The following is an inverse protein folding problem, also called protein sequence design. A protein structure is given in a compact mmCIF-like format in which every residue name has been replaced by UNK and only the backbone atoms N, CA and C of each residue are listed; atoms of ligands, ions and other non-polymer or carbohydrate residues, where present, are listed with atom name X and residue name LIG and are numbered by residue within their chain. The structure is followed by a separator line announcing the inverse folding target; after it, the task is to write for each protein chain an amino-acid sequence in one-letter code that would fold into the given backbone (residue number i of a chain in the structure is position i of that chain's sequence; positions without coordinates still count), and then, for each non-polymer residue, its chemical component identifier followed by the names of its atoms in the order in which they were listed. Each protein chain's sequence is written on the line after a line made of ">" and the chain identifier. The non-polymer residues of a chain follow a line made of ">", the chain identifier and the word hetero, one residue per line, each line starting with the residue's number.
data_IF_432636080514
#
_entry.id   IF_432636080514
#
_cell.length_a   1.000
_cell.length_b   1.000
_cell.length_c   1.000
_cell.angle_alpha   90.00
_cell.angle_beta   90.00
_cell.angle_gamma   90.00
#
_symmetry.space_group_name_H-M   'P 1'
#
loop_
_entity.id
_entity.type
_entity.pdbx_description
1 polymer ?
#
# COMPACT_ATOMS: atom_id res chain seq x y z
N UNK A 1 -44.37 20.91 14.38
CA UNK A 1 -43.63 22.05 15.67
C UNK A 1 -43.29 20.67 15.98
N UNK A 2 -42.35 19.71 15.67
CA UNK A 2 -41.18 19.36 15.35
C UNK A 2 -39.78 19.24 16.73
N UNK A 3 -39.89 18.11 16.70
CA UNK A 3 -38.71 17.57 18.43
C UNK A 3 -37.29 17.42 17.22
N UNK A 4 -37.21 17.11 15.92
CA UNK A 4 -36.38 17.49 15.11
C UNK A 4 -35.71 18.87 15.69
N UNK A 5 -36.18 20.07 15.01
CA UNK A 5 -35.79 21.74 15.02
C UNK A 5 -35.51 21.94 17.12
N UNK A 6 -35.87 20.90 17.93
CA UNK A 6 -35.48 21.33 19.45
C UNK A 6 -34.04 20.43 19.95
N UNK A 7 -33.94 19.34 18.83
CA UNK A 7 -32.87 18.51 19.10
C UNK A 7 -31.84 19.01 18.06
N UNK A 8 -31.99 20.00 17.03
CA UNK A 8 -31.15 20.69 16.59
C UNK A 8 -30.59 22.06 17.50
N UNK A 9 -31.30 22.52 18.03
CA UNK A 9 -30.93 23.85 19.18
C UNK A 9 -30.55 23.54 20.48
N UNK A 10 -30.72 22.19 20.68
CA UNK A 10 -29.84 21.88 21.79
C UNK A 10 -28.58 21.53 21.72
N UNK A 11 -28.50 20.94 20.26
CA UNK A 11 -27.16 20.39 19.70
C UNK A 11 -26.21 21.55 19.66
N UNK A 12 -27.03 22.72 19.22
CA UNK A 12 -26.22 24.19 18.55
C UNK A 12 -25.88 24.92 20.18
N UNK A 13 -27.09 24.78 21.30
CA UNK A 13 -26.67 25.49 22.60
C UNK A 13 -25.41 24.76 23.64
N UNK A 14 -24.90 23.45 23.12
CA UNK A 14 -24.09 22.47 23.80
C UNK A 14 -22.60 22.81 23.17
N UNK A 15 -23.14 22.99 21.41
CA UNK A 15 -21.97 23.43 21.09
C UNK A 15 -21.29 25.54 21.34
N UNK A 16 -22.36 25.63 21.19
CA UNK A 16 -22.05 27.50 21.47
C UNK A 16 -20.99 27.55 23.04
N UNK A 17 -20.85 26.30 23.77
CA UNK A 17 -20.20 26.51 25.13
C UNK A 17 -18.83 26.31 25.07
N UNK A 18 -18.16 26.44 23.52
CA UNK A 18 -16.66 25.95 23.23
C UNK A 18 -16.55 25.80 21.58
N UNK A 19 -16.43 27.17 21.15
CA UNK A 19 -16.02 26.89 19.92
C UNK A 19 -14.81 26.57 19.09
N UNK A 20 -13.73 25.94 20.32
CA UNK A 20 -12.65 25.24 20.05
C UNK A 20 -12.67 23.70 20.46
N UNK A 21 -13.75 23.14 20.29
CA UNK A 21 -14.39 21.63 20.99
C UNK A 21 -13.67 20.63 19.26
N UNK A 22 -13.23 20.05 19.32
CA UNK A 22 -12.52 19.19 18.34
C UNK A 22 -14.01 18.57 17.70
N UNK A 23 -14.88 18.01 18.51
CA UNK A 23 -15.63 17.36 18.30
C UNK A 23 -17.07 18.62 18.10
N UNK A 24 -17.40 19.41 18.07
CA UNK A 24 -18.39 20.85 17.84
C UNK A 24 -17.89 20.76 15.82
N UNK A 25 -16.69 20.57 15.51
CA UNK A 25 -15.98 21.08 14.19
C UNK A 25 -16.77 19.37 13.68
N UNK A 26 -16.11 18.28 13.94
CA UNK A 26 -16.75 17.33 13.55
C UNK A 26 -17.96 17.30 13.52
N UNK A 27 -18.84 17.57 13.86
CA UNK A 27 -20.47 17.43 14.07
C UNK A 27 -20.96 18.35 12.66
N UNK A 28 -20.60 19.55 12.57
CA UNK A 28 -20.75 20.37 11.75
C UNK A 28 -20.05 20.08 10.87
N UNK A 29 -18.90 19.37 10.59
CA UNK A 29 -18.12 18.42 9.36
C UNK A 29 -19.41 17.67 8.70
N UNK A 30 -19.94 16.64 9.80
CA UNK A 30 -21.02 15.67 9.45
C UNK A 30 -22.49 16.03 8.91
N UNK A 31 -22.69 16.95 9.62
CA UNK A 31 -24.00 18.07 9.03
C UNK A 31 -23.83 18.42 7.58
N UNK A 32 -22.45 19.35 7.11
CA UNK A 32 -22.01 19.99 5.83
C UNK A 32 -22.09 18.63 4.60
N UNK A 33 -21.52 17.51 5.11
CA UNK A 33 -21.30 16.20 4.23
C UNK A 33 -23.01 15.67 4.56
N UNK A 34 -24.24 15.61 4.95
CA UNK A 34 -25.31 14.73 5.03
C UNK A 34 -26.03 15.85 3.92
N UNK A 35 -25.68 17.22 4.03
CA UNK A 35 -26.61 18.47 3.14
C UNK A 35 -25.41 18.60 1.86
N UNK A 36 -24.82 17.62 1.40
CA UNK A 36 -24.05 17.11 0.15
C UNK A 36 -22.77 18.34 -0.08
N UNK A 37 -22.51 19.68 1.28
CA UNK A 37 -21.55 20.30 1.32
C UNK A 37 -20.16 19.79 1.27
N UNK A 38 -19.64 18.73 0.72
CA UNK A 38 -18.44 18.27 1.08
C UNK A 38 -17.20 18.99 1.38
N UNK A 39 -17.13 19.97 0.36
CA UNK A 39 -15.67 20.90 0.70
C UNK A 39 -15.39 21.63 1.93
N UNK A 40 -16.55 22.41 2.51
CA UNK A 40 -17.09 22.72 3.98
C UNK A 40 -17.28 21.94 4.87
N UNK A 41 -17.52 20.33 4.59
CA UNK A 41 -17.64 19.49 5.62
C UNK A 41 -15.72 18.91 5.96
N UNK A 42 -15.37 19.14 4.25
CA UNK A 42 -13.49 18.61 4.74
C UNK A 42 -12.73 19.78 5.85
N UNK A 43 -13.51 20.98 5.41
CA UNK A 43 -12.69 22.16 6.15
C UNK A 43 -13.06 22.13 7.31
N UNK A 44 -14.51 21.73 7.87
CA UNK A 44 -14.85 21.52 9.41
C UNK A 44 -13.69 20.02 9.87
N UNK A 45 -13.93 19.06 9.27
CA UNK A 45 -13.11 18.01 9.78
C UNK A 45 -11.46 18.56 9.59
N UNK A 46 -11.03 19.01 9.21
CA UNK A 46 -9.78 19.99 9.09
C UNK A 46 -9.66 20.64 10.71
N UNK A 47 -10.40 21.07 10.84
CA UNK A 47 -10.44 22.16 11.93
C UNK A 47 -10.15 21.06 13.19
N UNK A 48 -11.49 20.59 13.11
CA UNK A 48 -11.77 18.90 14.33
C UNK A 48 -10.37 18.47 14.38
N UNK A 49 -8.99 18.17 13.58
CA UNK A 49 -7.96 17.13 13.56
C UNK A 49 -6.92 18.79 13.61
N UNK A 50 -6.69 19.92 13.50
CA UNK A 50 -6.19 20.91 13.84
C UNK A 50 -6.47 20.64 15.53
N UNK A 51 -7.60 21.01 16.39
CA UNK A 51 -7.48 21.05 17.69
C UNK A 51 -7.51 19.88 18.66
N UNK A 52 -7.70 18.34 17.65
CA UNK A 52 -7.45 16.83 18.54
C UNK A 52 -7.13 16.35 17.30
N UNK A 53 -5.80 15.78 17.01
CA UNK A 53 -5.00 15.03 15.98
C UNK A 53 -6.18 13.34 16.02
N UNK A 54 -6.04 13.16 16.84
CA UNK A 54 -6.95 11.89 17.59
C UNK A 54 -8.40 11.85 17.67
N UNK A 55 -8.99 12.57 17.08
CA UNK A 55 -10.41 12.86 16.54
C UNK A 55 -10.79 11.72 15.07
N UNK A 56 -10.64 10.28 16.11
CA UNK A 56 -11.15 9.35 15.27
C UNK A 56 -12.85 9.77 14.29
N UNK A 57 -13.63 10.33 14.91
CA UNK A 57 -14.90 10.87 14.42
C UNK A 57 -14.91 11.38 13.36
N UNK A 58 -13.38 12.54 13.51
CA UNK A 58 -13.21 13.64 11.92
C UNK A 58 -12.70 12.93 11.12
N UNK A 59 -11.50 12.03 11.50
CA UNK A 59 -11.08 11.09 10.46
C UNK A 59 -11.95 9.83 9.73
N UNK A 60 -12.77 9.77 10.46
CA UNK A 60 -13.79 9.15 9.70
C UNK A 60 -14.65 9.83 9.03
N UNK A 61 -14.90 10.97 8.97
CA UNK A 61 -15.51 12.11 8.31
C UNK A 61 -14.68 12.55 7.11
N UNK A 62 -13.54 12.81 7.02
CA UNK A 62 -12.60 12.92 5.68
C UNK A 62 -12.89 11.65 4.96
N UNK A 63 -12.56 10.23 5.09
CA UNK A 63 -12.78 9.19 4.71
C UNK A 63 -14.02 9.40 4.07
N UNK A 64 -15.36 9.74 4.48
CA UNK A 64 -16.59 9.94 3.91
C UNK A 64 -16.99 10.95 3.05
N UNK A 65 -16.67 11.92 3.36
CA UNK A 65 -16.33 13.04 2.34
C UNK A 65 -15.70 12.97 1.00
N UNK A 66 -14.36 12.00 0.82
CA UNK A 66 -13.42 11.45 -0.11
C UNK A 66 -14.35 10.37 -0.63
N UNK A 67 -14.99 9.55 -0.29
CA UNK A 67 -16.17 8.67 -0.78
C UNK A 67 -16.86 9.53 -2.45
N UNK A 68 -17.89 10.53 -0.79
CA UNK A 68 -18.51 11.48 -1.71
C UNK A 68 -18.11 12.26 -2.87
N UNK A 69 -16.80 12.43 -3.03
CA UNK A 69 -16.34 12.94 -4.04
C UNK A 69 -15.88 12.88 -5.02
N UNK A 70 -15.36 11.34 -5.57
CA UNK A 70 -15.26 10.85 -6.55
C UNK A 70 -15.58 9.37 -6.51
N UNK A 71 -16.21 9.00 -7.52
CA UNK A 71 -16.70 7.33 -7.57
C UNK A 71 -15.46 6.44 -7.92
N UNK A 72 -14.13 6.69 -8.34
CA UNK A 72 -13.04 6.11 -8.40
C UNK A 72 -12.44 5.94 -7.16
N UNK A 73 -12.15 7.09 -6.23
CA UNK A 73 -11.76 6.98 -5.02
C UNK A 73 -12.48 6.05 -4.17
N UNK A 74 -13.70 5.96 -4.90
CA UNK A 74 -14.75 5.31 -3.47
C UNK A 74 -14.56 3.80 -3.64
N UNK A 75 -14.45 3.55 -5.05
CA UNK A 75 -14.25 1.59 -5.48
C UNK A 75 -12.89 1.75 -5.00
N UNK A 76 -11.60 2.33 -5.50
CA UNK A 76 -11.03 1.85 -4.74
C UNK A 76 -10.63 1.74 -3.40
N UNK A 77 -10.91 2.77 -2.54
CA UNK A 77 -10.99 2.50 -1.30
C UNK A 77 -11.74 1.83 -0.67
N UNK A 78 -13.75 1.72 -1.37
CA UNK A 78 -13.87 0.24 -0.89
C UNK A 78 -12.95 -1.13 -1.28
N UNK A 79 -12.33 -1.16 -2.03
CA UNK A 79 -11.07 -2.58 -2.28
C UNK A 79 -10.72 -2.60 -1.50
N UNK A 80 -9.56 -1.50 -0.87
CA UNK A 80 -8.52 -1.41 0.02
C UNK A 80 -8.98 -1.98 1.59
N UNK A 81 -9.97 -1.68 1.67
CA UNK A 81 -10.61 -1.99 3.36
C UNK A 81 -11.14 -3.27 2.97
N UNK A 82 -11.71 -3.59 1.90
CA UNK A 82 -12.42 -4.74 1.89
C UNK A 82 -11.18 -5.98 2.23
N UNK A 83 -9.99 -5.59 1.23
CA UNK A 83 -8.63 -6.65 1.01
C UNK A 83 -8.12 -6.42 2.85
N UNK A 84 -7.84 -5.24 3.03
CA UNK A 84 -7.87 -5.29 4.88
C UNK A 84 -8.22 -5.89 5.55
N UNK A 85 -9.78 -6.22 5.78
CA UNK A 85 -10.34 -7.19 6.91
C UNK A 85 -10.13 -8.64 6.71
N UNK A 86 -9.24 -8.74 5.72
CA UNK A 86 -8.97 -10.25 4.97
C UNK A 86 -8.09 -10.87 5.91
N UNK A 87 -8.83 -12.18 6.57
CA UNK A 87 -7.68 -13.48 7.67
C UNK A 87 -6.48 -13.09 6.38
N UNK A 88 -5.21 -13.22 7.10
CA UNK A 88 -3.93 -13.60 6.53
C UNK A 88 -3.99 -15.06 5.65
N UNK A 89 -4.43 -15.91 5.91
CA UNK A 89 -5.12 -16.91 5.20
C UNK A 89 -5.95 -16.95 4.00
N UNK A 90 -6.50 -15.85 3.96
CA UNK A 90 -7.83 -15.76 2.92
C UNK A 90 -6.97 -15.07 1.94
N UNK A 91 -6.05 -14.31 2.12
CA UNK A 91 -5.46 -13.10 1.65
C UNK A 91 -4.59 -14.21 0.64
N UNK A 92 -4.12 -15.24 1.44
CA UNK A 92 -3.28 -16.38 0.89
C UNK A 92 -3.73 -17.38 -0.41
N UNK A 93 -5.07 -17.44 0.20
CA UNK A 93 -5.73 -18.59 -0.84
C UNK A 93 -6.46 -17.51 -1.94
N UNK A 94 -6.76 -16.36 -2.16
CA UNK A 94 -6.79 -15.53 -3.14
C UNK A 94 -5.45 -15.84 -3.96
N UNK A 95 -4.37 -15.34 -3.60
CA UNK A 95 -2.96 -15.41 -4.43
C UNK A 95 -2.57 -17.04 -4.95
N UNK A 96 -3.08 -18.12 -3.83
CA UNK A 96 -2.72 -19.49 -4.68
C UNK A 96 -3.71 -19.59 -5.51
N UNK A 97 -4.84 -19.73 -5.71
CA UNK A 97 -6.02 -19.43 -6.47
C UNK A 97 -5.93 -18.78 -8.14
N UNK A 98 -5.53 -17.47 -7.68
CA UNK A 98 -5.06 -16.63 -8.75
C UNK A 98 -3.98 -17.21 -9.55
N UNK A 99 -2.52 -17.64 -8.74
CA UNK A 99 -1.89 -18.27 -9.40
C UNK A 99 -1.64 -19.66 -10.04
N UNK A 100 -2.84 -20.66 -9.47
CA UNK A 100 -3.47 -21.55 -10.10
C UNK A 100 -4.15 -21.06 -12.05
N UNK A 101 -5.02 -20.48 -11.52
CA UNK A 101 -5.57 -19.81 -12.53
C UNK A 101 -4.21 -18.83 -13.43
N UNK A 102 -2.93 -18.47 -13.19
CA UNK A 102 -2.38 -18.10 -14.26
C UNK A 102 -1.46 -19.35 -14.78
N UNK A 103 -1.45 -19.97 -14.01
CA UNK A 103 -0.84 -21.49 -14.78
C UNK A 103 -1.45 -22.04 -15.83
N UNK A 104 -2.94 -21.92 -15.62
CA UNK A 104 -4.55 -22.17 -16.72
C UNK A 104 -3.91 -21.77 -17.67
N UNK A 105 -3.89 -19.98 -17.36
CA UNK A 105 -3.78 -19.44 -18.68
C UNK A 105 -2.91 -19.00 -19.34
N UNK A 106 -1.65 -19.81 -18.63
CA UNK A 106 -0.46 -20.14 -19.95
C UNK A 106 -0.82 -21.32 -20.55
N UNK A 107 -1.41 -22.16 -19.82
CA UNK A 107 -1.30 -23.28 -20.96
C UNK A 107 -2.40 -23.12 -21.81
N UNK A 108 -3.52 -22.61 -21.86
CA UNK A 108 -4.48 -22.31 -23.06
C UNK A 108 -4.05 -21.37 -24.06
N UNK A 109 -2.94 -20.33 -23.18
CA UNK A 109 -2.60 -19.51 -24.44
C UNK A 109 -1.47 -20.65 -25.60
N UNK A 110 -0.52 -21.49 -24.86
CA UNK A 110 -0.44 -22.54 -25.76
C UNK A 110 -0.61 -23.35 -26.80
N UNK A 111 -2.24 -24.02 -26.34
CA UNK A 111 -3.15 -24.43 -27.18
C UNK A 111 -3.85 -23.40 -27.94
N UNK A 112 -3.83 -22.42 -27.92
CA UNK A 112 -4.37 -21.34 -28.29
C UNK A 112 -3.76 -19.97 -29.12
N UNK A 113 -3.14 -20.09 -30.30
CA UNK A 113 -2.30 -19.13 -30.50
C UNK A 113 -2.39 -17.00 -30.88
N UNK A 114 -4.20 -17.67 -30.98
CA UNK A 114 -5.51 -16.20 -30.65
C UNK A 114 -4.90 -15.52 -29.47
N UNK A 115 -5.35 -16.43 -28.65
CA UNK A 115 -5.70 -15.95 -27.11
C UNK A 115 -4.03 -15.56 -26.59
N UNK A 116 -2.77 -15.69 -27.43
CA UNK A 116 -1.53 -15.59 -26.62
C UNK A 116 -1.67 -14.01 -26.75
N UNK A 117 -1.88 -13.00 -27.13
CA UNK A 117 -1.64 -11.52 -26.84
C UNK A 117 -2.73 -11.01 -25.66
N UNK A 118 -3.63 -11.75 -25.19
CA UNK A 118 -4.21 -11.23 -24.21
C UNK A 118 -3.89 -11.67 -23.07
N UNK A 119 -2.58 -12.78 -22.93
CA UNK A 119 -2.13 -13.58 -21.74
C UNK A 119 -1.33 -12.71 -21.03
N UNK A 120 -0.33 -11.65 -21.46
CA UNK A 120 0.57 -10.87 -21.47
C UNK A 120 -0.45 -10.00 -20.07
N UNK A 121 -0.93 -9.21 -21.00
CA UNK A 121 -1.96 -8.16 -20.23
C UNK A 121 -2.41 -8.62 -18.61
N UNK A 122 -3.37 -9.67 -19.07
CA UNK A 122 -3.87 -10.79 -17.80
C UNK A 122 -3.14 -11.38 -16.94
N UNK A 123 -1.40 -11.04 -17.46
CA UNK A 123 -0.71 -11.52 -16.31
C UNK A 123 -0.25 -10.35 -15.77
N UNK A 124 0.20 -9.24 -16.28
CA UNK A 124 0.73 -8.04 -15.78
C UNK A 124 -0.49 -7.30 -14.57
N UNK A 125 -2.16 -8.00 -14.88
CA UNK A 125 -3.16 -7.48 -14.26
C UNK A 125 -3.22 -8.16 -12.93
N UNK A 126 -2.73 -9.87 -13.20
CA UNK A 126 -2.84 -10.37 -12.07
C UNK A 126 -1.60 -10.18 -10.70
N UNK A 127 -0.48 -9.57 -11.70
CA UNK A 127 0.24 -9.84 -10.74
C UNK A 127 0.13 -8.50 -10.26
N UNK A 128 -0.65 -7.01 -10.83
CA UNK A 128 -0.82 -5.85 -9.94
C UNK A 128 -1.89 -6.18 -8.72
N UNK A 129 -3.17 -7.05 -9.09
CA UNK A 129 -3.73 -7.30 -8.31
C UNK A 129 -3.18 -8.20 -6.43
N UNK A 130 -2.36 -9.28 -7.28
CA UNK A 130 -2.00 -9.64 -6.31
C UNK A 130 -0.97 -8.91 -5.18
N UNK A 131 -0.24 -7.60 -5.74
CA UNK A 131 0.51 -6.80 -4.60
C UNK A 131 -0.37 -5.93 -4.85
N UNK A 132 -1.41 -5.49 -4.63
CA UNK A 132 -2.34 -4.83 -4.45
C UNK A 132 -3.37 -5.00 -3.31
N UNK A 133 -3.36 -6.80 -3.25
CA UNK A 133 -3.85 -7.47 -2.09
C UNK A 133 -2.90 -7.33 -0.52
N UNK A 134 -1.56 -7.69 -1.29
CA UNK A 134 -0.89 -7.72 0.24
C UNK A 134 -0.39 -6.43 0.82
N UNK A 135 -0.82 -5.79 -0.43
CA UNK A 135 0.09 -4.26 0.35
C UNK A 135 -1.55 -2.68 0.26
N UNK A 136 -2.65 -3.96 0.82
CA UNK A 136 -3.70 -3.15 0.15
C UNK A 136 -3.59 -2.16 1.57
N UNK A 137 -3.57 -2.01 2.84
CA UNK A 137 -3.43 -1.27 4.03
C UNK A 137 -2.57 -0.10 3.77
N UNK A 138 -0.83 -0.16 3.45
CA UNK A 138 -0.30 0.83 3.05
C UNK A 138 -0.68 1.72 2.04
N UNK A 139 -1.08 0.78 0.98
CA UNK A 139 -1.76 1.78 -0.39
C UNK A 139 -2.79 2.59 -0.30
N UNK A 140 -3.74 1.90 0.94
CA UNK A 140 -4.43 2.66 1.80
C UNK A 140 -4.33 4.13 2.05
N UNK A 141 -3.15 3.87 2.80
CA UNK A 141 -2.32 5.47 3.59
C UNK A 141 -1.91 6.26 2.28
N UNK A 142 -0.81 5.50 1.74
CA UNK A 142 -0.60 6.28 0.38
C UNK A 142 -1.78 7.12 -0.42
N UNK A 143 -2.47 6.22 -0.39
CA UNK A 143 -3.55 6.75 -1.40
C UNK A 143 -4.45 8.23 -0.79
N UNK A 144 -4.45 7.77 0.69
CA UNK A 144 -4.84 9.25 2.00
C UNK A 144 -4.48 10.14 1.51
N UNK A 145 -2.61 9.81 1.68
CA UNK A 145 -1.78 10.52 1.57
C UNK A 145 -1.51 11.80 0.31
N UNK A 146 -1.98 11.69 -1.28
CA UNK A 146 -1.65 11.79 -1.71
C UNK A 146 -2.62 12.79 -1.96
N UNK A 147 -4.13 12.66 -1.25
CA UNK A 147 -5.09 13.13 -1.31
C UNK A 147 -5.14 14.78 -0.26
N UNK A 148 -5.15 15.73 -0.73
CA UNK A 148 -5.17 17.33 0.31
C UNK A 148 -5.47 17.25 1.43
N UNK A 149 -6.88 16.67 1.74
CA UNK A 149 -7.56 16.29 2.91
C UNK A 149 -7.00 14.94 3.82
N UNK A 150 -7.13 14.03 2.98
CA UNK A 150 -6.69 12.72 3.15
C UNK A 150 -6.18 12.33 3.81
N UNK A 151 -4.31 13.22 3.19
CA UNK A 151 -3.04 13.04 4.49
C UNK A 151 -3.56 13.83 6.36
N UNK A 152 -4.73 14.73 6.28
CA UNK A 152 -4.61 14.99 7.69
C UNK A 152 -5.07 13.59 8.34
N UNK A 153 -6.07 12.68 7.78
CA UNK A 153 -6.71 11.48 8.57
C UNK A 153 -5.76 10.71 8.90
N UNK A 154 -3.85 10.53 8.45
CA UNK A 154 -2.98 9.68 8.93
C UNK A 154 -2.46 10.05 10.15
N UNK A 155 -2.20 9.10 11.17
CA UNK A 155 -1.14 9.58 11.66
C UNK A 155 0.73 9.61 11.34
N UNK A 156 0.85 10.09 12.52
CA UNK A 156 2.36 10.24 12.30
C UNK A 156 3.15 8.89 11.85
N UNK A 157 2.99 7.87 12.07
CA UNK A 157 3.25 6.53 11.98
C UNK A 157 3.08 5.94 10.54
N UNK A 158 1.31 6.39 10.27
CA UNK A 158 1.02 5.94 9.04
C UNK A 158 1.58 7.29 7.79
N UNK A 159 2.00 8.07 8.35
CA UNK A 159 3.19 9.35 6.98
C UNK A 159 4.52 8.50 7.23
N UNK A 160 4.85 8.08 8.15
CA UNK A 160 6.66 7.82 7.87
C UNK A 160 6.04 6.21 6.84
N UNK A 161 5.21 5.52 7.49
CA UNK A 161 4.80 3.60 5.95
C UNK A 161 4.60 4.30 5.12
N UNK A 162 3.96 5.55 4.48
CA UNK A 162 3.62 5.90 3.24
C UNK A 162 4.85 6.67 2.68
N UNK A 163 5.86 7.39 3.27
CA UNK A 163 6.73 7.17 2.88
C UNK A 163 7.74 6.32 2.60
N UNK A 164 7.85 5.07 3.27
CA UNK A 164 8.66 4.21 2.39
C UNK A 164 8.03 3.70 1.71
N UNK A 165 6.84 2.92 2.25
CA UNK A 165 6.30 2.29 0.73
C UNK A 165 5.99 3.17 -0.77
N UNK A 166 5.95 4.61 -0.23
CA UNK A 166 5.73 5.25 -1.85
C UNK A 166 6.90 5.09 -2.40
N UNK A 167 8.02 5.27 -1.68
CA UNK A 167 9.40 5.74 -1.88
C UNK A 167 9.88 4.34 -3.01
N UNK A 168 9.46 2.93 -2.14
CA UNK A 168 9.78 1.68 -2.99
C UNK A 168 8.97 1.51 -3.66
N UNK A 169 7.76 1.72 -3.94
CA UNK A 169 6.67 1.91 -4.84
C UNK A 169 6.73 2.87 -6.23
N UNK A 170 7.10 3.82 -6.11
CA UNK A 170 7.58 4.63 -7.09
C UNK A 170 9.10 3.84 -8.02
N UNK A 171 10.01 3.60 -7.46
CA UNK A 171 11.24 3.15 -7.87
C UNK A 171 10.18 1.66 -8.39
N UNK A 172 9.88 1.11 -7.99
CA UNK A 172 8.67 -0.40 -9.11
C UNK A 172 8.69 0.13 -10.19
N UNK A 173 7.07 1.06 -10.21
CA UNK A 173 6.61 1.32 -11.34
C UNK A 173 8.10 2.72 -11.80
N UNK A 174 8.51 3.11 -11.69
CA UNK A 174 9.60 3.52 -12.89
C UNK A 174 10.38 2.17 -13.48
N UNK A 175 10.74 0.76 -12.53
CA UNK A 175 11.46 -0.25 -13.19
C UNK A 175 10.04 -1.17 -13.90
N UNK A 176 8.78 -0.81 -13.61
CA UNK A 176 7.83 -1.40 -14.35
C UNK A 176 7.83 -0.27 -16.07
N UNK A 177 7.75 0.69 -15.99
CA UNK A 177 7.97 1.69 -17.23
C UNK A 177 9.20 1.49 -18.21
N UNK A 178 10.31 1.25 -17.56
CA UNK A 178 11.32 1.35 -18.30
C UNK A 178 11.16 -0.64 -18.87
N UNK A 179 10.78 -1.22 -18.06
CA UNK A 179 10.61 -2.93 -18.76
C UNK A 179 9.43 -3.05 -20.02
N UNK A 180 8.42 -2.11 -19.34
CA UNK A 180 7.58 -1.54 -20.97
C UNK A 180 8.25 -0.97 -21.82
N UNK A 181 8.83 0.01 -21.82
CA UNK A 181 9.58 1.11 -23.20
C UNK A 181 10.94 0.31 -23.46
N UNK A 182 11.50 -1.22 -22.69
CA UNK A 182 12.54 -1.74 -23.47
C UNK A 182 11.53 -3.11 -23.96
N UNK A 183 10.66 -3.49 -24.06
CA UNK A 183 9.41 -4.45 -24.62
C UNK A 183 10.60 -6.03 -23.70
N UNK A 184 10.34 -5.91 -22.05
CA UNK A 184 11.02 -6.72 -21.27
C UNK A 184 12.12 -7.82 -21.44
N UNK A 185 13.08 -6.80 -22.62
CA UNK A 185 14.57 -7.38 -23.17
C UNK A 185 15.33 -6.75 -21.82
N UNK A 186 15.11 -6.05 -21.21
CA UNK A 186 16.52 -5.42 -20.19
C UNK A 186 16.34 -6.41 -18.93
N UNK A 187 17.69 -7.20 -19.09
CA UNK A 187 17.85 -7.65 -18.11
C UNK A 187 17.80 -7.24 -16.36
N UNK A 188 18.32 -5.58 -16.63
CA UNK A 188 18.34 -5.17 -15.66
C UNK A 188 16.84 -4.58 -14.89
N UNK A 189 16.10 -3.84 -15.53
CA UNK A 189 14.62 -3.41 -15.57
C UNK A 189 13.66 -4.32 -14.52
N UNK A 190 13.85 -5.80 -15.55
CA UNK A 190 13.68 -7.05 -14.75
C UNK A 190 14.22 -6.96 -13.64
N UNK A 191 15.44 -7.31 -13.34
CA UNK A 191 16.11 -7.31 -12.05
C UNK A 191 15.08 -6.32 -10.79
N UNK A 192 15.76 -4.68 -11.68
CA UNK A 192 14.92 -3.78 -10.51
C UNK A 192 13.45 -4.05 -10.43
N UNK A 193 12.89 -4.32 -11.08
CA UNK A 193 11.16 -4.60 -11.35
C UNK A 193 10.47 -5.54 -10.11
N UNK A 194 11.50 -6.54 -9.88
CA UNK A 194 11.58 -7.86 -9.10
C UNK A 194 12.03 -7.27 -7.69
N UNK A 195 13.35 -6.79 -7.68
CA UNK A 195 13.85 -6.43 -6.39
C UNK A 195 12.62 -5.13 -6.07
N UNK A 196 12.33 -4.52 -6.36
CA UNK A 196 11.56 -3.40 -5.52
C UNK A 196 9.60 -3.73 -5.61
N UNK A 197 9.54 -4.28 -6.54
CA UNK A 197 8.13 -4.92 -7.09
C UNK A 197 8.19 -5.84 -5.27
N UNK A 198 8.94 -6.90 -4.97
CA UNK A 198 9.13 -7.88 -3.59
C UNK A 198 9.40 -7.05 -2.59
N UNK A 199 10.10 -6.18 -2.51
CA UNK A 199 10.74 -5.49 -1.31
C UNK A 199 9.35 -5.08 -0.62
N UNK A 200 8.52 -4.43 -1.15
CA UNK A 200 7.47 -3.95 -0.50
C UNK A 200 6.39 -4.81 0.65
N UNK A 201 6.88 -6.31 0.32
CA UNK A 201 5.92 -7.25 1.27
C UNK A 201 6.54 -7.43 2.68
N UNK A 202 7.63 -6.92 2.66
CA UNK A 202 8.26 -7.17 4.20
C UNK A 202 8.16 -5.53 4.56
N UNK A 203 8.46 -4.80 3.83
CA UNK A 203 8.24 -3.20 4.60
C UNK A 203 6.51 -3.12 4.63
N UNK A 204 5.74 -4.12 4.00
CA UNK A 204 4.04 -3.61 4.32
C UNK A 204 4.57 -4.57 6.03
N UNK A 205 5.24 -5.21 6.13
CA UNK A 205 5.16 -6.52 7.19
C UNK A 205 5.59 -5.55 8.98
N UNK A 206 6.60 -4.79 8.08
CA UNK A 206 7.29 -3.58 9.17
C UNK A 206 6.36 -3.01 10.02
N UNK A 207 5.34 -2.23 9.66
CA UNK A 207 4.72 -1.28 10.29
C UNK A 207 3.57 -1.83 11.19
N UNK A 208 3.23 -3.42 10.84
CA UNK A 208 2.25 -4.13 11.92
C UNK A 208 2.77 -4.18 12.89
N UNK A 209 4.34 -4.67 13.11
CA UNK A 209 4.94 -4.78 14.34
C UNK A 209 4.96 -3.78 15.27
N UNK A 210 4.55 -4.70 16.37
CA UNK A 210 4.71 -3.50 17.95
C UNK A 210 5.81 -2.99 18.12
N UNK A 211 5.77 -1.63 18.47
CA UNK A 211 7.20 -1.50 18.82
C UNK A 211 7.84 -1.97 19.88
N UNK A 212 9.52 -1.63 19.79
CA UNK A 212 10.43 -2.15 20.70
C UNK A 212 11.09 -3.29 19.78
N UNK A 213 11.43 -4.71 20.57
CA UNK A 213 12.30 -5.84 19.50
C UNK A 213 11.83 -6.24 18.62
N UNK A 214 10.55 -6.71 18.33
CA UNK A 214 9.74 -6.92 17.38
C UNK A 214 9.64 -6.23 15.97
N UNK A 215 9.42 -5.16 16.21
CA UNK A 215 9.94 -3.73 15.00
C UNK A 215 11.22 -3.77 14.74
N UNK A 216 12.05 -3.59 15.32
CA UNK A 216 13.77 -3.78 15.50
C UNK A 216 14.22 -5.05 14.46
N UNK A 217 13.72 -6.17 14.63
CA UNK A 217 14.01 -7.08 14.16
C UNK A 217 13.37 -7.23 12.96
N UNK A 218 12.17 -6.42 12.79
CA UNK A 218 11.94 -6.82 11.21
C UNK A 218 12.34 -5.66 10.24
N UNK A 219 12.23 -4.75 11.19
CA UNK A 219 13.43 -3.67 10.13
C UNK A 219 15.23 -3.97 9.78
N UNK A 220 15.10 -4.72 10.28
CA UNK A 220 16.70 -5.53 10.55
C UNK A 220 16.95 -6.47 9.13
N UNK A 221 15.34 -6.93 8.93
CA UNK A 221 15.46 -7.87 8.30
C UNK A 221 14.97 -7.18 6.77
N UNK A 222 14.22 -5.85 6.68
CA UNK A 222 13.95 -5.16 5.58
C UNK A 222 15.36 -4.45 4.89
N UNK A 223 15.97 -4.30 5.68
CA UNK A 223 17.29 -3.66 5.68
C UNK A 223 18.35 -4.34 5.05
N UNK A 224 18.61 -5.93 5.95
CA UNK A 224 19.31 -6.90 4.88
C UNK A 224 18.68 -6.90 3.66
N UNK A 225 17.68 -7.94 3.60
CA UNK A 225 16.83 -7.78 1.95
C UNK A 225 17.03 -6.71 0.73
N UNK A 226 17.23 -5.37 1.72
CA UNK A 226 17.28 -4.16 0.71
C UNK A 226 18.89 -4.54 -0.22
N UNK A 227 19.53 -4.56 1.18
CA UNK A 227 21.33 -5.09 0.72
C UNK A 227 21.56 -5.85 -0.32
N UNK A 228 20.83 -6.72 0.02
CA UNK A 228 21.20 -8.08 -0.82
C UNK A 228 20.28 -7.66 -1.98
N UNK A 229 18.97 -7.27 -2.26
CA UNK A 229 18.74 -6.90 -3.53
C UNK A 229 19.25 -6.02 -4.21
N UNK A 230 19.96 -4.71 -3.71
CA UNK A 230 20.72 -3.75 -4.58
C UNK A 230 21.97 -4.60 -4.99
N UNK A 231 22.63 -5.66 -3.93
CA UNK A 231 24.05 -6.58 -4.60
C UNK A 231 23.49 -7.34 -5.52
N UNK A 232 22.64 -7.60 -5.92
CA UNK A 232 21.84 -8.33 -7.26
C UNK A 232 22.10 -7.63 -8.26
N UNK A 233 21.47 -6.38 -8.14
CA UNK A 233 21.33 -5.48 -9.55
C UNK A 233 22.84 -4.77 -9.47
N UNK A 234 23.86 -4.92 -8.44
CA UNK A 234 25.45 -4.23 -8.99
C UNK A 234 25.79 -5.00 -9.59
N UNK A 235 25.44 -6.45 -9.15
CA UNK A 235 26.37 -7.46 -9.63
C UNK A 235 25.63 -7.65 -11.06
N UNK A 236 24.56 -7.48 -11.43
CA UNK A 236 23.91 -7.39 -12.64
C UNK A 236 24.83 -6.04 -13.33
N UNK A 237 24.50 -5.28 -13.03
CA UNK A 237 25.40 -3.68 -13.83
C UNK A 237 26.82 -4.07 -14.28
N UNK A 238 27.43 -4.79 -12.88
CA UNK A 238 28.87 -4.56 -13.76
C UNK A 238 29.07 -5.74 -14.53
N UNK A 239 28.25 -6.81 -14.66
CA UNK A 239 28.37 -7.69 -16.00
C UNK A 239 27.58 -7.19 -17.45
N UNK A 240 27.47 -5.69 -16.98
CA UNK A 240 26.82 -5.22 -18.74
C UNK A 240 27.70 -4.32 -18.66
N UNK A 241 27.63 -3.70 -17.93
CA UNK A 241 28.23 -1.97 -18.42
C UNK A 241 29.92 -1.93 -17.24
N UNK A 242 30.13 -2.83 -17.11
CA UNK A 242 31.50 -2.71 -16.03
C UNK A 242 32.42 -2.47 -16.43
N UNK A 243 33.25 -3.69 -17.86
CA UNK A 243 34.57 -3.37 -17.96
C UNK A 243 34.37 -3.78 -20.03
N UNK A 244 33.32 -3.29 -20.18
CA UNK A 244 33.42 -2.88 -21.77
C UNK A 244 33.29 -4.40 -22.42
N UNK A 245 32.93 -5.65 -21.78
CA UNK A 245 32.54 -7.17 -21.99
C UNK A 245 31.75 -7.09 -21.32
N UNK A 246 30.82 -8.38 -21.75
CA UNK A 246 29.61 -8.92 -20.95
C UNK A 246 30.50 -10.32 -20.28
N UNK A 247 30.40 -10.12 -18.74
CA UNK A 247 31.09 -10.40 -18.05
C UNK A 247 30.00 -12.29 -17.21
N UNK A 248 29.89 -13.11 -17.96
CA UNK A 248 28.52 -13.89 -17.66
C UNK A 248 29.04 -14.56 -16.05
N UNK A 249 29.83 -15.00 -15.62
CA UNK A 249 29.87 -15.42 -13.99
C UNK A 249 29.33 -14.22 -13.42
N UNK A 250 29.59 -12.91 -13.59
CA UNK A 250 28.92 -11.99 -12.45
C UNK A 250 27.21 -11.85 -12.64
N UNK A 251 26.80 -12.03 -14.06
CA UNK A 251 25.51 -12.21 -14.26
C UNK A 251 24.92 -13.94 -13.39
N UNK A 252 25.79 -14.74 -13.59
CA UNK A 252 25.05 -15.31 -12.81
C UNK A 252 25.07 -15.48 -11.63
N UNK A 253 25.96 -14.66 -10.96
CA UNK A 253 26.07 -14.66 -9.45
C UNK A 253 24.94 -13.59 -9.20
N UNK A 254 24.36 -12.66 -9.71
CA UNK A 254 23.69 -12.01 -9.57
C UNK A 254 22.14 -12.58 -9.63
N UNK A 255 21.72 -13.32 -10.50
CA UNK A 255 20.98 -14.37 -10.33
C UNK A 255 20.77 -15.17 -8.92
N UNK A 256 22.15 -16.02 -8.92
CA UNK A 256 21.53 -16.43 -7.40
C UNK A 256 21.46 -15.65 -6.00
N UNK A 257 21.93 -14.50 -5.62
CA UNK A 257 21.57 -13.62 -5.28
C UNK A 257 20.29 -13.30 -5.01
N UNK A 258 19.78 -13.02 -6.17
CA UNK A 258 18.45 -12.73 -6.69
C UNK A 258 17.26 -13.41 -5.85
N UNK A 259 17.99 -15.06 -6.03
CA UNK A 259 17.58 -16.62 -5.52
C UNK A 259 17.41 -16.25 -4.03
N UNK A 260 18.32 -15.91 -3.03
CA UNK A 260 18.49 -15.68 -2.30
C UNK A 260 17.64 -14.56 -1.12
N UNK A 261 17.76 -13.42 -2.02
CA UNK A 261 16.82 -12.51 -2.01
C UNK A 261 15.32 -12.78 -1.79
N UNK A 262 14.69 -13.62 -3.11
CA UNK A 262 13.32 -13.94 -2.75
C UNK A 262 13.43 -15.24 -1.95
N UNK A 263 13.99 -15.52 -1.95
CA UNK A 263 13.30 -16.77 -0.47
C UNK A 263 13.42 -16.05 0.80
N UNK A 264 14.17 -15.18 1.45
CA UNK A 264 14.51 -14.06 2.10
C UNK A 264 13.21 -13.47 2.10
N UNK A 265 12.39 -12.86 1.16
CA UNK A 265 11.35 -12.14 0.82
C UNK A 265 10.21 -13.22 1.60
N UNK A 266 10.50 -14.44 0.85
CA UNK A 266 9.04 -14.97 1.40
C UNK A 266 9.65 -15.69 2.80
N UNK A 267 10.51 -15.84 3.43
CA UNK A 267 10.78 -15.90 4.81
C UNK A 267 10.37 -15.01 5.71
N UNK A 268 10.44 -13.59 4.99
CA UNK A 268 10.16 -12.66 6.08
C UNK A 268 8.96 -12.44 6.09
N UNK A 269 7.50 -12.86 5.09
CA UNK A 269 6.30 -13.24 5.61
C UNK A 269 5.97 -13.37 6.41
N UNK A 270 6.23 -14.84 6.75
CA UNK A 270 6.36 -15.94 7.87
C UNK A 270 6.37 -14.91 9.25
N UNK A 271 7.92 -14.32 8.88
CA UNK A 271 8.39 -13.73 10.15
C UNK A 271 7.71 -12.59 10.54
N UNK A 272 7.38 -11.86 9.70
CA UNK A 272 6.46 -10.81 10.15
C UNK A 272 5.26 -10.90 10.82
N UNK A 273 4.51 -12.13 10.29
CA UNK A 273 3.53 -12.29 10.68
C UNK A 273 3.89 -12.89 12.54
N UNK A 274 4.32 -13.36 12.61
CA UNK A 274 5.03 -14.27 13.83
C UNK A 274 5.48 -13.16 14.86
N UNK A 275 6.28 -12.12 14.41
CA UNK A 275 6.76 -10.93 14.75
C UNK A 275 5.43 -9.79 15.36
N UNK A 276 4.42 -9.77 14.18
CA UNK A 276 3.24 -8.71 14.40
C UNK A 276 2.47 -9.75 16.04
N UNK A 277 2.65 -10.45 16.03
CA UNK A 277 1.55 -11.61 16.99
C UNK A 277 2.41 -11.33 18.63
N UNK A 278 3.78 -10.87 18.20
CA UNK A 278 4.27 -10.46 19.74
C UNK A 278 3.77 -9.03 20.45
N UNK A 279 3.60 -9.21 21.90
CA UNK A 279 3.33 -7.57 22.29
C UNK A 279 4.37 -7.44 23.38
N UNK A 280 5.57 -7.01 22.93
CA UNK A 280 6.55 -7.04 24.44
C UNK A 280 5.56 -5.50 24.99
N UNK A 281 6.23 -6.32 27.09
CA UNK A 281 5.63 -5.25 27.66
C UNK A 281 6.51 -3.99 27.54
N UNK A 282 6.39 -2.77 27.53
CA UNK A 282 6.93 -1.70 28.00
C UNK A 282 7.15 -1.32 29.09
#
# INVERSE_FOLDING_TARGET
>A
MNRRDEAGATIQATLARDPENSATHANQGWACLENGEREKALEHFREALRLDAENEWARAGIVEALKAGNPIYAVMLKYFLFMSKLSPGVQWAIIIGGYLGNRVLGSVAQSNPGLAPWVLPARIAYIAFAVLTWTAYPMFNLMLRLNRFGRLALTPEQTVESNWVGGVFLLGLASLIWCLATGFNSPFGIMALTVFGLLLLPLAGLFRCSEGWPRRTMLAVVVGLTLVGLAAMWLLWQSYFGDGRFLKAKAESAFEVLGLFSLGILASTFLGNYLASQRPKH
#
